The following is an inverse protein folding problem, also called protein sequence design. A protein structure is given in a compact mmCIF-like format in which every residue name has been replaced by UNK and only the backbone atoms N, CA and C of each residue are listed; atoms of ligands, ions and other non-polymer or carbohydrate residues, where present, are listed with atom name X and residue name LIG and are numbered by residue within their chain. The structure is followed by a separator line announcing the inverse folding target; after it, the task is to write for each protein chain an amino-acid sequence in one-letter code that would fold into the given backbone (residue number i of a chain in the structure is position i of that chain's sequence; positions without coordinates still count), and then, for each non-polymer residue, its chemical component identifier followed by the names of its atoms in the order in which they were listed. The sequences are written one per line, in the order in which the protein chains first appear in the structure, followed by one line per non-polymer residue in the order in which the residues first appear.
data_IF_614166862908
#
_entry.id   IF_614166862908
#
_cell.length_a   1.000
_cell.length_b   1.000
_cell.length_c   1.000
_cell.angle_alpha   90.00
_cell.angle_beta   90.00
_cell.angle_gamma   90.00
#
_symmetry.space_group_name_H-M   'P 1'
#
loop_
_entity.id
_entity.type
_entity.pdbx_description
1 polymer ?
#
# COMPACT_ATOMS: atom_id res chain seq x y z
N UNK A 1 -2.58 -8.79 -8.95
CA UNK A 1 -2.94 -7.88 -8.20
C UNK A 1 -4.73 -7.30 -8.32
N UNK A 2 -5.99 -7.78 -7.11
CA UNK A 2 -6.97 -7.44 -6.95
C UNK A 2 -7.09 -5.85 -6.80
N UNK A 3 -8.04 -4.77 -7.30
CA UNK A 3 -8.09 -3.97 -7.24
C UNK A 3 -9.82 -3.71 -6.60
N UNK A 4 -10.08 -3.03 -5.37
CA UNK A 4 -11.82 -2.95 -4.92
C UNK A 4 -11.69 -1.58 -4.29
N UNK A 5 -13.05 -1.08 -4.44
CA UNK A 5 -13.27 0.37 -4.17
C UNK A 5 -14.19 0.33 -2.44
N UNK A 6 -13.85 -0.77 -1.84
CA UNK A 6 -14.62 -0.28 -0.67
C UNK A 6 -13.31 -0.99 0.27
N UNK A 7 -13.31 -0.52 1.81
CA UNK A 7 -12.89 -0.71 3.11
C UNK A 7 -12.13 -2.31 2.81
N UNK A 8 -11.20 -2.64 3.43
CA UNK A 8 -10.69 -3.91 3.47
C UNK A 8 -10.39 -4.38 5.12
N UNK A 9 -10.71 -5.00 5.44
CA UNK A 9 -10.80 -5.34 7.06
C UNK A 9 -9.47 -6.63 7.65
N UNK A 10 -9.00 -6.75 8.36
CA UNK A 10 -8.46 -7.92 9.02
C UNK A 10 -8.76 -7.88 10.13
N UNK A 11 -8.55 -9.20 10.79
CA UNK A 11 -8.32 -9.31 12.12
C UNK A 11 -7.67 -8.74 12.88
N UNK A 12 -8.03 -8.25 14.05
CA UNK A 12 -7.33 -6.86 14.98
C UNK A 12 -6.83 -5.43 14.31
N UNK A 13 -7.65 -5.60 13.36
CA UNK A 13 -7.26 -3.97 12.56
C UNK A 13 -8.01 -3.24 12.12
N UNK A 14 -8.44 -1.85 12.00
CA UNK A 14 -9.26 -1.05 11.50
C UNK A 14 -10.28 -1.58 10.35
N UNK A 15 -8.90 -1.18 9.44
CA UNK A 15 -9.28 -1.19 7.79
C UNK A 15 -7.36 -1.57 7.59
N UNK A 16 -7.48 -2.16 6.38
CA UNK A 16 -6.07 -2.03 5.62
C UNK A 16 -6.00 -1.53 4.41
N UNK A 17 -5.50 -0.86 3.38
CA UNK A 17 -4.87 -0.43 2.40
C UNK A 17 -4.63 -1.31 1.02
N UNK A 18 -4.46 -2.62 2.22
CA UNK A 18 -4.17 -3.70 1.09
C UNK A 18 -3.80 -5.08 1.93
N UNK A 19 -4.05 -6.14 0.71
CA UNK A 19 -3.91 -7.47 1.82
C UNK A 19 -3.06 -8.56 0.26
N UNK A 20 -1.85 -9.32 0.66
CA UNK A 20 -1.50 -10.04 0.48
C UNK A 20 -1.58 -11.57 0.37
N UNK A 21 -1.71 -12.67 -0.07
CA UNK A 21 -1.77 -13.92 0.29
C UNK A 21 -0.47 -14.61 -0.32
N UNK A 22 0.57 -14.78 0.22
CA UNK A 22 1.90 -15.09 0.22
C UNK A 22 1.72 -16.59 -0.40
N UNK A 23 0.92 -17.18 -0.04
CA UNK A 23 1.04 -18.85 -0.25
C UNK A 23 -0.38 -19.04 -1.80
N UNK A 24 -0.66 -18.10 -2.07
CA UNK A 24 -1.48 -18.14 -3.79
C UNK A 24 -1.10 -17.30 -4.07
N UNK A 25 -0.07 -16.18 -4.33
CA UNK A 25 0.30 -15.27 -4.73
C UNK A 25 -0.28 -14.36 -5.01
N UNK A 26 -1.63 -13.85 -4.41
CA UNK A 26 -2.61 -13.19 -4.78
C UNK A 26 -2.32 -11.71 -4.01
N UNK A 27 -3.37 -10.45 -4.39
CA UNK A 27 -3.01 -9.20 -3.47
C UNK A 27 -4.28 -8.36 -3.94
N UNK A 28 -4.35 -7.81 -3.16
CA UNK A 28 -5.78 -6.91 -3.46
C UNK A 28 -5.44 -5.28 -2.44
N UNK A 29 -5.85 -4.37 -3.55
CA UNK A 29 -5.86 -3.33 -2.98
C UNK A 29 -7.42 -2.82 -2.86
N UNK A 30 -7.21 -1.55 -1.35
CA UNK A 30 -8.39 -0.89 -1.72
C UNK A 30 -8.40 0.78 -1.85
N UNK A 31 -9.40 1.03 -2.94
CA UNK A 31 -9.13 2.43 -3.19
C UNK A 31 -9.54 3.68 -2.71
N UNK A 32 -10.80 2.85 -1.86
CA UNK A 32 -11.83 3.92 -1.20
C UNK A 32 -11.16 5.16 -0.46
N UNK A 33 -10.29 4.72 0.28
CA UNK A 33 -10.08 5.87 1.30
C UNK A 33 -8.17 5.94 1.46
N UNK A 34 -8.24 6.05 -0.45
CA UNK A 34 -6.86 6.80 -1.01
C UNK A 34 -7.46 7.91 -1.65
N UNK A 35 -8.78 8.26 -1.76
CA UNK A 35 -9.43 9.37 -2.13
C UNK A 35 -9.44 10.23 -1.20
N UNK A 36 -8.86 11.40 -1.84
CA UNK A 36 -9.27 12.59 -1.03
C UNK A 36 -10.95 13.41 -0.54
N UNK A 37 -11.48 12.55 -2.15
CA UNK A 37 -13.01 12.66 -1.81
C UNK A 37 -13.69 11.72 -0.03
N UNK A 38 -13.23 10.70 0.18
CA UNK A 38 -13.72 10.25 1.39
C UNK A 38 -13.10 10.86 2.73
N UNK A 39 -12.79 11.90 2.77
CA UNK A 39 -12.12 12.65 3.67
C UNK A 39 -13.17 14.14 3.86
N UNK A 40 -14.15 14.22 2.48
CA UNK A 40 -14.79 15.63 2.21
C UNK A 40 -13.64 16.81 1.42
N UNK A 41 -12.70 16.47 0.97
CA UNK A 41 -11.91 17.12 0.39
C UNK A 41 -11.89 17.09 -0.88
N UNK A 42 -11.19 17.71 -1.81
CA UNK A 42 -11.59 18.42 -3.57
C UNK A 42 -10.67 16.89 -3.83
N UNK A 43 -11.35 16.62 -4.98
CA UNK A 43 -10.77 15.51 -5.57
C UNK A 43 -9.39 16.05 -6.12
N UNK A 44 -8.11 15.22 -6.12
CA UNK A 44 -6.72 15.85 -6.86
C UNK A 44 -6.52 13.80 -7.30
N UNK A 45 -6.98 13.51 -8.49
CA UNK A 45 -6.04 13.16 -9.22
C UNK A 45 -4.75 12.33 -9.39
N UNK A 46 -3.96 13.28 -9.76
CA UNK A 46 -2.52 12.96 -9.32
C UNK A 46 -2.21 12.69 -7.59
N UNK A 47 -2.83 13.01 -6.83
CA UNK A 47 -2.58 12.23 -5.10
C UNK A 47 -3.02 10.88 -5.47
N UNK A 48 -4.15 10.89 -5.60
CA UNK A 48 -4.40 9.77 -5.71
C UNK A 48 -3.90 8.48 -6.52
N UNK A 49 -3.63 8.88 -7.60
CA UNK A 49 -2.76 7.53 -8.39
C UNK A 49 -1.10 7.73 -7.93
N UNK A 50 -0.83 8.78 -7.23
CA UNK A 50 0.44 8.16 -6.53
C UNK A 50 0.35 7.34 -5.33
N UNK A 51 -0.55 7.52 -4.40
CA UNK A 51 -1.21 6.58 -3.32
C UNK A 51 -1.84 5.06 -3.90
N UNK A 52 -2.19 5.04 -4.99
CA UNK A 52 -2.94 3.93 -5.17
C UNK A 52 -1.53 2.83 -5.90
N UNK A 53 -0.32 4.12 -6.56
CA UNK A 53 0.54 3.09 -7.03
C UNK A 53 1.39 2.68 -5.98
N UNK A 54 1.58 3.39 -5.02
CA UNK A 54 2.33 3.16 -3.76
C UNK A 54 2.26 1.48 -3.18
N UNK A 55 0.87 1.51 -3.25
CA UNK A 55 0.29 0.53 -2.76
C UNK A 55 -0.07 -1.03 -3.40
N UNK A 56 0.19 -0.24 -4.73
CA UNK A 56 0.32 -1.63 -5.77
C UNK A 56 1.28 -2.12 -5.49
N UNK A 57 2.40 -1.34 -5.99
CA UNK A 57 3.81 -1.92 -5.55
C UNK A 57 4.13 -2.24 -4.19
N UNK A 58 3.40 -1.83 -3.17
CA UNK A 58 3.75 -2.21 -1.62
C UNK A 58 3.28 -4.00 -1.84
N UNK A 59 2.23 -4.42 -2.06
CA UNK A 59 1.66 -5.93 -2.14
C UNK A 59 2.37 -6.48 -3.61
N UNK A 60 2.82 -5.75 -4.29
CA UNK A 60 3.54 -6.62 -5.47
C UNK A 60 4.92 -7.14 -3.98
N UNK A 61 5.44 -6.36 -3.90
CA UNK A 61 6.53 -6.51 -2.85
C UNK A 61 6.35 -7.63 -1.99
N UNK A 62 5.67 -7.68 -1.56
CA UNK A 62 5.10 -8.99 -0.32
C UNK A 62 5.20 -10.37 -1.53
N UNK A 63 4.36 -10.04 -2.93
CA UNK A 63 4.01 -11.70 -3.91
C UNK A 63 5.70 -11.67 -3.93
N UNK A 64 6.79 -11.15 -3.95
CA UNK A 64 8.41 -11.37 -3.91
C UNK A 64 8.96 -11.58 -3.02
N UNK A 65 8.35 -11.52 -1.76
CA UNK A 65 8.71 -12.39 -0.49
C UNK A 65 9.08 -11.37 0.68
N UNK A 66 9.16 -10.01 0.09
CA UNK A 66 9.80 -8.73 1.25
C UNK A 66 8.35 -9.06 2.40
N UNK A 67 8.94 -8.70 3.56
CA UNK A 67 7.90 -8.49 4.75
C UNK A 67 7.64 -6.70 5.27
N UNK A 68 7.04 -6.10 5.77
CA UNK A 68 7.18 -4.85 6.16
C UNK A 68 8.67 -4.22 6.48
N UNK A 69 8.80 -3.54 6.01
CA UNK A 69 10.46 -2.86 6.33
C UNK A 69 10.33 -1.66 7.00
N UNK A 70 11.41 -1.58 8.04
CA UNK A 70 10.87 -0.24 9.10
C UNK A 70 11.05 0.94 8.68
N UNK A 71 12.05 1.33 7.53
CA UNK A 71 12.01 2.37 6.89
C UNK A 71 10.75 3.44 6.62
N UNK A 72 10.67 4.14 6.97
CA UNK A 72 8.98 4.72 6.66
C UNK A 72 9.15 5.82 5.53
N UNK A 73 10.31 5.75 4.75
CA UNK A 73 10.17 6.00 3.49
C UNK A 73 10.18 5.05 2.08
N UNK A 74 10.32 3.79 2.74
CA UNK A 74 10.45 3.06 1.57
C UNK A 74 8.90 2.27 2.13
N UNK A 75 8.29 2.22 0.27
CA UNK A 75 7.37 1.34 -0.41
C UNK A 75 6.84 0.25 0.71
N UNK A 76 8.18 -0.36 1.58
CA UNK A 76 7.47 -1.78 2.07
C UNK A 76 6.91 -1.52 3.48
N UNK A 77 6.88 -0.08 3.91
CA UNK A 77 6.66 0.08 4.90
C UNK A 77 5.42 0.07 5.22
N UNK A 78 4.62 -0.82 6.24
CA UNK A 78 3.22 -0.86 6.70
C UNK A 78 2.60 0.75 6.67
N UNK A 79 1.41 0.95 6.40
CA UNK A 79 0.78 2.53 6.59
C UNK A 79 -0.27 1.96 7.69
N UNK A 80 -0.50 2.88 8.49
CA UNK A 80 -1.61 2.76 9.49
C UNK A 80 -2.43 3.52 9.26
N UNK A 81 -1.64 4.97 8.37
CA UNK A 81 -2.87 5.83 8.25
C UNK A 81 -2.19 6.31 6.81
N UNK A 82 -3.05 7.42 6.27
CA UNK A 82 -3.07 7.73 4.95
C UNK A 82 -2.00 8.55 5.07
N UNK A 83 -1.27 9.24 6.06
CA UNK A 83 -0.53 10.28 6.32
C UNK A 83 1.17 9.12 6.02
N UNK A 84 0.94 8.04 6.38
CA UNK A 84 2.49 7.46 6.38
C UNK A 84 2.68 6.71 4.55
N UNK A 85 1.20 6.70 3.97
CA UNK A 85 1.13 5.79 2.59
C UNK A 85 1.87 7.46 1.69
N UNK A 86 1.27 8.71 2.34
CA UNK A 86 2.17 10.06 1.72
C UNK A 86 3.73 10.15 1.94
N UNK A 87 3.99 10.12 2.74
CA UNK A 87 5.42 9.92 3.26
C UNK A 87 6.54 9.26 2.89
N UNK A 88 6.08 8.30 2.47
CA UNK A 88 6.63 6.89 2.17
C UNK A 88 7.03 7.01 0.68
N UNK A 89 8.30 6.41 0.18
CA UNK A 89 8.28 6.58 -1.51
C UNK A 89 7.90 5.78 -2.45
N UNK A 90 7.54 5.37 -3.28
CA UNK A 90 7.09 4.51 -4.51
C UNK A 90 8.07 3.70 -4.64
N UNK A 91 9.65 4.01 -3.96
CA UNK A 91 11.12 3.09 -4.30
C UNK A 91 10.89 2.64 -3.43
N UNK A 92 11.95 1.23 -3.77
CA UNK A 92 12.66 0.06 -2.05
C UNK A 92 13.46 0.70 -1.70
N UNK A 93 13.67 0.92 -0.64
CA UNK A 93 14.93 1.19 0.15
C UNK A 93 15.98 0.51 -0.13
N UNK A 94 17.55 0.47 -0.15
CA UNK A 94 18.78 -0.06 0.09
C UNK A 94 18.76 -1.45 0.52
N UNK A 95 18.09 -1.70 1.39
CA UNK A 95 17.75 -3.53 2.01
C UNK A 95 16.77 -3.70 1.41
N UNK A 96 15.38 -3.46 0.90
CA UNK A 96 15.04 -4.53 0.07
C UNK A 96 14.62 -4.25 -0.88
N UNK A 97 15.46 -3.26 -1.80
CA UNK A 97 16.05 -3.77 -3.17
C UNK A 97 16.86 -4.53 -3.83
N UNK A 98 17.75 -4.99 -2.83
CA UNK A 98 18.51 -6.66 -3.47
C UNK A 98 17.61 -7.51 -3.28
N UNK A 99 16.36 -7.58 -2.73
CA UNK A 99 15.93 -9.09 -2.29
C UNK A 99 14.89 -9.02 -2.95
N UNK A 100 14.61 -8.41 -4.70
CA UNK A 100 14.00 -8.64 -5.15
C UNK A 100 14.43 -9.53 -6.45
N UNK A 101 15.53 -9.50 -6.44
CA UNK A 101 16.49 -10.22 -7.27
C UNK A 101 16.73 -11.55 -6.53
#
# INVERSE_FOLDING_TARGET
VGIADVDLYVPRLNFVFGETDITSGTAIISLCRLRQEYYGLPSDKNLFLERATKEIVHELGHTFGLGHCSNAKCVMHFSNSLADTDWKEVNFCNKCCPKLT
#
